data_IF_658404346647
#
_entry.id   IF_658404346647
#
_cell.length_a   1.000
_cell.length_b   1.000
_cell.length_c   1.000
_cell.angle_alpha   90.00
_cell.angle_beta   90.00
_cell.angle_gamma   90.00
#
_symmetry.space_group_name_H-M   'P 1'
#
loop_
_entity.id
_entity.type
_entity.pdbx_description
1 polymer ?
#
# COMPACT_ATOMS: atom_id res chain seq x y z
N UNK A 1 -5.70 -2.65 16.78
CA UNK A 1 -6.83 -3.95 17.28
C UNK A 1 -6.18 -4.76 15.71
N UNK A 2 -5.61 -6.04 16.21
CA UNK A 2 -5.47 -7.55 15.18
C UNK A 2 -6.73 -7.54 14.40
N UNK A 3 -7.18 -7.43 13.34
CA UNK A 3 -8.65 -7.98 12.39
C UNK A 3 -8.16 -8.98 11.88
N UNK A 4 -8.76 -10.18 13.08
CA UNK A 4 -8.61 -11.79 12.90
C UNK A 4 -10.52 -11.82 12.25
N UNK A 5 -10.72 -12.71 11.68
CA UNK A 5 -11.74 -13.30 11.44
C UNK A 5 -12.68 -13.72 12.82
N UNK A 6 -13.77 -12.99 13.39
CA UNK A 6 -14.36 -13.31 14.54
C UNK A 6 -14.96 -14.52 14.41
N UNK A 7 -15.08 -15.27 16.00
CA UNK A 7 -16.18 -16.07 15.94
C UNK A 7 -16.37 -15.48 17.14
N UNK A 8 -17.57 -14.55 16.89
CA UNK A 8 -18.33 -13.90 17.69
C UNK A 8 -19.87 -14.74 18.18
N UNK A 9 -20.08 -15.10 19.25
CA UNK A 9 -21.27 -15.73 19.90
C UNK A 9 -22.06 -15.34 20.80
N UNK A 10 -23.15 -14.62 20.44
CA UNK A 10 -24.01 -13.79 21.22
C UNK A 10 -24.74 -14.62 22.04
N UNK A 11 -24.63 -13.82 23.58
CA UNK A 11 -25.64 -14.96 24.72
C UNK A 11 -25.77 -13.88 25.56
N UNK A 12 -27.37 -14.47 25.68
CA UNK A 12 -28.13 -13.51 26.20
C UNK A 12 -28.04 -12.93 27.98
N UNK A 13 -27.20 -14.22 28.68
CA UNK A 13 -27.04 -14.20 30.03
C UNK A 13 -25.74 -14.91 30.11
N UNK A 14 -25.00 -13.89 31.09
CA UNK A 14 -23.78 -14.37 31.79
C UNK A 14 -23.55 -15.63 32.56
N UNK A 15 -24.34 -16.40 32.99
CA UNK A 15 -24.58 -17.51 33.69
C UNK A 15 -24.43 -18.62 33.42
N UNK A 16 -24.75 -18.49 32.13
CA UNK A 16 -25.31 -19.21 30.43
C UNK A 16 -24.23 -19.48 30.41
N UNK A 17 -23.11 -18.35 29.88
CA UNK A 17 -21.66 -18.20 29.42
C UNK A 17 -20.59 -19.32 30.25
N UNK A 18 -20.53 -18.76 31.34
CA UNK A 18 -19.64 -19.68 32.30
C UNK A 18 -20.12 -21.16 32.02
N UNK A 19 -21.24 -21.88 32.29
CA UNK A 19 -21.54 -22.96 32.12
C UNK A 19 -21.35 -23.71 30.89
N UNK A 20 -21.34 -23.11 29.83
CA UNK A 20 -20.61 -23.20 27.99
C UNK A 20 -19.23 -23.74 28.53
N UNK A 21 -18.83 -22.49 29.02
CA UNK A 21 -16.73 -22.25 29.13
C UNK A 21 -16.58 -23.60 29.47
N UNK A 22 -17.68 -24.33 30.76
CA UNK A 22 -17.45 -25.26 31.45
C UNK A 22 -17.55 -26.67 30.86
N UNK A 23 -18.67 -26.49 29.96
CA UNK A 23 -18.64 -27.82 29.18
C UNK A 23 -17.54 -27.93 27.99
N UNK A 24 -17.62 -26.75 27.38
CA UNK A 24 -15.88 -26.54 26.39
C UNK A 24 -14.95 -27.28 27.14
N UNK A 25 -14.63 -27.40 28.42
CA UNK A 25 -13.44 -27.99 29.14
C UNK A 25 -13.61 -29.72 28.82
N UNK A 26 -14.72 -30.23 28.87
CA UNK A 26 -15.37 -31.82 28.68
C UNK A 26 -15.41 -32.33 26.89
N UNK A 27 -15.43 -31.47 26.31
CA UNK A 27 -15.56 -31.29 24.95
C UNK A 27 -14.53 -32.87 24.28
N UNK A 28 -15.49 -33.58 23.98
CA UNK A 28 -14.65 -34.51 23.33
C UNK A 28 -14.07 -33.95 21.81
N UNK A 29 -13.07 -32.91 21.30
CA UNK A 29 -13.20 -33.06 19.94
C UNK A 29 -11.70 -33.53 19.07
N UNK A 30 -11.99 -33.72 17.71
CA UNK A 30 -11.07 -34.65 17.11
C UNK A 30 -9.76 -34.64 17.30
N UNK A 31 -8.93 -34.46 17.73
CA UNK A 31 -7.19 -34.43 18.04
C UNK A 31 -7.08 -33.08 18.60
N UNK A 32 -8.18 -32.26 18.68
CA UNK A 32 -7.78 -30.86 19.79
C UNK A 32 -7.75 -31.70 21.28
N UNK A 33 -6.81 -31.29 22.15
CA UNK A 33 -6.88 -31.19 23.92
C UNK A 33 -7.25 -29.86 24.12
N UNK A 34 -7.98 -29.67 25.53
CA UNK A 34 -7.87 -28.59 26.46
C UNK A 34 -6.72 -28.90 27.43
N UNK A 35 -6.54 -27.56 27.34
CA UNK A 35 -4.55 -27.13 27.85
C UNK A 35 -5.32 -26.32 29.28
N UNK A 36 -5.43 -26.95 30.81
CA UNK A 36 -5.40 -26.22 31.59
C UNK A 36 -3.96 -25.25 32.17
N UNK A 37 -3.00 -25.55 32.00
CA UNK A 37 -1.50 -25.01 31.96
C UNK A 37 -1.96 -23.58 31.34
N UNK A 38 -1.63 -23.72 29.81
CA UNK A 38 -1.94 -22.58 29.40
C UNK A 38 -3.07 -21.70 29.54
N UNK A 39 -3.93 -22.06 29.57
CA UNK A 39 -5.28 -21.34 30.12
C UNK A 39 -4.98 -20.49 31.65
N UNK A 40 -4.17 -21.00 32.19
CA UNK A 40 -3.76 -19.96 33.53
C UNK A 40 -2.31 -19.01 33.50
N UNK A 41 -1.66 -19.56 32.12
CA UNK A 41 -0.34 -18.74 32.00
C UNK A 41 -1.34 -17.34 31.27
N UNK A 42 -1.83 -17.52 30.40
CA UNK A 42 -2.82 -16.24 29.14
C UNK A 42 -3.55 -15.91 30.09
N UNK A 43 -3.96 -16.14 30.86
CA UNK A 43 -5.27 -15.43 31.88
C UNK A 43 -4.21 -14.73 33.03
N UNK A 44 -3.28 -14.98 33.21
CA UNK A 44 -2.12 -13.91 34.62
C UNK A 44 -1.94 -12.96 33.41
N UNK A 45 -0.92 -13.43 32.01
CA UNK A 45 -0.49 -12.05 31.49
C UNK A 45 -1.49 -11.26 30.75
N UNK A 46 -2.67 -11.51 30.74
CA UNK A 46 -3.78 -10.97 29.99
C UNK A 46 -4.34 -10.05 31.21
N UNK A 47 -4.67 -10.13 32.28
CA UNK A 47 -5.56 -9.67 33.26
C UNK A 47 -6.68 -10.37 33.26
N UNK A 48 -7.23 -11.96 32.61
CA UNK A 48 -8.48 -12.29 32.42
C UNK A 48 -9.11 -13.35 33.60
N UNK A 49 -10.03 -13.45 34.18
CA UNK A 49 -10.35 -14.43 34.56
C UNK A 49 -10.37 -15.67 34.57
N UNK A 50 -9.48 -16.83 35.03
CA UNK A 50 -9.52 -18.08 34.39
C UNK A 50 -10.58 -18.70 34.05
N UNK A 51 -12.00 -18.52 35.20
CA UNK A 51 -13.41 -19.02 34.81
C UNK A 51 -13.87 -18.44 33.35
N UNK A 52 -13.21 -17.44 33.07
CA UNK A 52 -13.86 -16.68 31.92
C UNK A 52 -12.94 -17.18 30.39
N UNK A 53 -11.98 -18.00 30.37
CA UNK A 53 -11.37 -18.81 29.62
C UNK A 53 -11.38 -20.18 29.41
N UNK A 54 -11.29 -20.91 27.70
CA UNK A 54 -11.35 -21.89 28.03
C UNK A 54 -9.73 -22.09 26.59
N UNK A 55 -9.09 -22.84 26.56
CA UNK A 55 -7.74 -23.01 25.34
C UNK A 55 -7.85 -24.63 25.09
N UNK A 56 -7.81 -24.60 23.65
CA UNK A 56 -7.46 -25.43 22.86
C UNK A 56 -6.43 -25.76 22.47
N UNK A 57 -5.56 -26.88 21.74
CA UNK A 57 -3.77 -27.36 21.67
C UNK A 57 -4.61 -27.70 19.99
N UNK A 58 -4.13 -27.81 19.15
CA UNK A 58 -4.23 -28.67 17.79
C UNK A 58 -3.63 -29.37 18.01
N UNK A 59 -3.95 -30.77 17.39
CA UNK A 59 -2.93 -31.85 16.50
C UNK A 59 -1.83 -31.11 15.80
N UNK A 60 -0.85 -31.57 15.65
CA UNK A 60 0.05 -31.67 14.69
C UNK A 60 -0.39 -31.91 13.28
N UNK A 61 -0.67 -30.43 12.30
CA UNK A 61 -0.97 -30.58 11.27
C UNK A 61 0.22 -30.31 10.11
N UNK A 62 0.21 -31.10 8.91
CA UNK A 62 0.87 -31.32 8.34
C UNK A 62 0.63 -30.55 6.61
N UNK A 63 1.52 -29.30 6.44
CA UNK A 63 0.77 -29.08 5.27
C UNK A 63 1.73 -29.24 4.18
N UNK A 64 1.61 -29.87 2.85
CA UNK A 64 2.20 -30.48 2.05
C UNK A 64 1.66 -29.62 0.76
N UNK A 65 2.42 -28.32 0.22
CA UNK A 65 2.29 -27.81 -0.68
C UNK A 65 2.65 -28.19 -2.00
N UNK A 66 2.44 -28.23 -2.99
CA UNK A 66 3.39 -29.22 -4.24
C UNK A 66 4.96 -28.28 -4.31
N UNK A 67 5.46 -27.61 -3.80
CA UNK A 67 6.03 -27.06 -4.27
C UNK A 67 7.53 -26.14 -2.93
N UNK A 68 7.08 -26.41 -1.64
CA UNK A 68 7.69 -25.98 -0.09
C UNK A 68 8.28 -27.31 0.57
N UNK A 69 8.90 -27.19 1.49
CA UNK A 69 9.09 -28.01 2.07
C UNK A 69 8.21 -28.20 3.21
N UNK A 70 8.25 -29.23 3.97
CA UNK A 70 6.57 -30.16 4.73
C UNK A 70 6.82 -29.26 6.30
N UNK A 71 5.80 -28.17 6.12
CA UNK A 71 5.19 -27.42 7.72
C UNK A 71 4.85 -28.53 8.30
N UNK A 72 5.27 -28.41 9.59
CA UNK A 72 4.23 -29.20 10.88
C UNK A 72 4.38 -28.19 11.53
N UNK A 73 2.79 -27.93 11.96
CA UNK A 73 3.24 -26.99 12.85
C UNK A 73 1.45 -27.05 13.79
N UNK A 74 1.54 -26.90 15.32
CA UNK A 74 0.19 -26.82 16.13
C UNK A 74 -0.02 -25.60 16.61
N UNK A 75 -1.24 -25.46 16.91
CA UNK A 75 -1.60 -24.49 17.37
C UNK A 75 -2.63 -24.04 18.53
N UNK A 76 -2.27 -23.30 19.25
CA UNK A 76 -3.33 -22.97 21.09
C UNK A 76 -4.48 -21.91 20.57
N UNK A 77 -5.66 -22.08 20.27
CA UNK A 77 -6.38 -21.40 20.67
C UNK A 77 -7.22 -20.94 22.05
N UNK A 78 -7.16 -19.80 22.29
CA UNK A 78 -7.95 -19.55 23.06
C UNK A 78 -9.46 -18.50 23.23
N UNK A 79 -10.55 -19.05 23.63
CA UNK A 79 -11.88 -18.94 23.58
C UNK A 79 -11.61 -17.93 25.16
N UNK A 80 -12.86 -16.82 24.97
CA UNK A 80 -13.16 -16.27 26.22
C UNK A 80 -13.94 -15.35 26.37
N UNK A 81 -14.46 -15.11 27.18
CA UNK A 81 -15.87 -14.13 27.53
C UNK A 81 -15.57 -12.44 27.86
N UNK A 82 -16.30 -12.15 26.42
CA UNK A 82 -16.09 -10.45 26.34
C UNK A 82 -17.25 -10.00 25.80
N UNK A 83 -18.20 -9.08 26.77
CA UNK A 83 -19.23 -8.34 26.20
C UNK A 83 -20.63 -8.86 25.55
N UNK A 84 -20.92 -10.35 26.46
CA UNK A 84 -21.98 -11.03 26.52
C UNK A 84 -22.03 -11.77 25.39
N UNK A 85 -20.12 -12.16 25.00
CA UNK A 85 -20.16 -12.88 23.57
C UNK A 85 -18.74 -14.00 24.36
N UNK A 86 -19.15 -14.95 23.55
CA UNK A 86 -17.54 -15.80 23.52
C UNK A 86 -17.16 -15.46 22.55
N UNK A 87 -15.53 -15.36 22.95
CA UNK A 87 -14.70 -15.13 21.32
C UNK A 87 -13.54 -15.92 21.28
N UNK A 88 -12.86 -15.50 19.71
CA UNK A 88 -11.51 -15.94 20.26
C UNK A 88 -10.89 -14.86 20.74
N UNK A 89 -9.87 -14.68 21.17
CA UNK A 89 -8.98 -14.47 22.02
C UNK A 89 -7.48 -13.61 21.38
N UNK A 90 -7.33 -14.96 21.15
CA UNK A 90 -5.73 -15.73 20.21
C UNK A 90 -5.49 -16.47 19.90
N UNK A 91 -4.68 -16.60 19.24
CA UNK A 91 -4.28 -18.21 18.73
C UNK A 91 -2.81 -18.39 18.22
N UNK A 92 -2.04 -18.68 18.79
CA UNK A 92 -0.41 -18.83 19.42
C UNK A 92 -0.01 -20.39 18.65
N UNK A 93 1.24 -20.39 18.33
CA UNK A 93 2.48 -21.11 17.86
C UNK A 93 2.10 -22.26 19.18
N UNK A 94 2.20 -23.57 18.95
CA UNK A 94 3.25 -24.56 20.08
C UNK A 94 4.45 -24.29 20.27
N UNK A 95 5.05 -23.96 19.13
CA UNK A 95 6.56 -23.84 19.36
C UNK A 95 6.83 -22.44 19.52
N UNK A 96 7.18 -22.57 20.83
CA UNK A 96 7.82 -21.56 22.14
C UNK A 96 8.67 -20.48 21.15
N UNK A 97 8.29 -18.86 20.85
CA UNK A 97 8.54 -18.23 20.18
C UNK A 97 8.84 -17.44 18.80
N UNK A 98 7.86 -18.26 17.88
CA UNK A 98 8.16 -17.82 16.52
C UNK A 98 6.26 -17.19 16.36
N UNK A 99 6.21 -16.50 16.04
CA UNK A 99 4.95 -15.66 15.42
C UNK A 99 4.60 -16.45 14.22
N UNK A 100 3.02 -16.86 14.13
CA UNK A 100 2.41 -17.84 13.28
C UNK A 100 2.40 -17.02 12.07
N UNK A 101 2.79 -17.07 10.66
CA UNK A 101 2.70 -16.67 9.42
C UNK A 101 1.31 -16.42 9.13
N UNK A 102 0.11 -15.08 8.75
CA UNK A 102 -1.11 -15.41 8.59
C UNK A 102 -1.30 -16.39 7.37
N UNK A 103 -1.52 -17.19 7.17
CA UNK A 103 -1.96 -18.20 6.43
C UNK A 103 -1.68 -19.51 7.31
N UNK A 104 -1.21 -19.68 7.78
CA UNK A 104 -1.23 -20.78 9.33
C UNK A 104 -2.15 -20.31 10.61
N UNK A 105 -2.17 -19.15 10.85
CA UNK A 105 -3.43 -18.32 11.55
C UNK A 105 -4.75 -19.17 10.70
N UNK A 106 -5.17 -18.50 9.80
CA UNK A 106 -5.83 -18.74 9.37
C UNK A 106 -6.36 -20.52 8.88
N UNK A 107 -5.45 -20.90 8.59
CA UNK A 107 -5.51 -23.22 8.74
C UNK A 107 -5.60 -23.65 9.99
N UNK A 108 -5.18 -22.89 10.86
CA UNK A 108 -5.55 -23.28 12.56
C UNK A 108 -7.23 -22.85 12.73
N UNK A 109 -7.37 -21.51 12.73
CA UNK A 109 -8.87 -21.20 13.03
C UNK A 109 -9.73 -22.34 11.74
N UNK A 110 -9.65 -22.44 10.90
CA UNK A 110 -10.29 -23.32 9.99
C UNK A 110 -10.63 -24.45 10.66
N UNK A 111 -9.46 -24.99 10.62
CA UNK A 111 -9.62 -26.70 11.52
C UNK A 111 -10.06 -26.48 12.65
N UNK A 112 -10.03 -25.02 13.21
CA UNK A 112 -11.00 -25.18 14.91
C UNK A 112 -12.20 -25.18 14.47
N UNK A 113 -12.77 -24.45 13.33
CA UNK A 113 -14.27 -24.37 13.59
C UNK A 113 -14.81 -25.98 12.95
N UNK A 114 -13.93 -26.67 12.00
CA UNK A 114 -14.19 -27.87 11.38
C UNK A 114 -14.24 -28.63 12.52
N UNK A 115 -12.93 -29.06 13.10
CA UNK A 115 -13.59 -30.15 14.42
C UNK A 115 -13.80 -30.07 15.71
N UNK A 116 -13.90 -28.79 15.85
CA UNK A 116 -14.48 -28.15 17.46
C UNK A 116 -15.87 -27.18 17.65
N UNK A 117 -15.89 -26.78 16.89
CA UNK A 117 -17.45 -25.64 16.31
C UNK A 117 -18.33 -26.71 16.09
N UNK A 118 -18.04 -27.13 14.62
CA UNK A 118 -19.36 -27.84 13.87
C UNK A 118 -19.78 -28.87 14.17
N UNK A 119 -18.95 -29.97 14.99
CA UNK A 119 -19.40 -31.55 15.37
C UNK A 119 -20.33 -31.46 16.62
N UNK A 120 -19.89 -29.94 17.97
CA UNK A 120 -20.40 -29.84 18.66
C UNK A 120 -21.35 -28.53 18.48
N UNK A 121 -22.05 -28.46 17.46
CA UNK A 121 -22.96 -27.55 16.83
C UNK A 121 -24.12 -27.55 17.63
N UNK A 122 -24.77 -28.62 18.20
CA UNK A 122 -25.73 -28.70 19.25
C UNK A 122 -25.61 -28.35 20.64
N UNK A 123 -24.20 -28.31 20.93
CA UNK A 123 -23.88 -26.99 22.24
C UNK A 123 -23.76 -26.03 22.26
N UNK A 124 -23.35 -25.70 20.83
CA UNK A 124 -23.66 -23.84 20.29
C UNK A 124 -25.01 -23.79 19.95
N UNK A 125 -26.29 -24.86 19.18
CA UNK A 125 -27.25 -24.52 18.87
C UNK A 125 -28.65 -24.17 20.09
N UNK A 126 -28.33 -24.28 20.92
CA UNK A 126 -29.23 -23.79 22.32
C UNK A 126 -29.05 -22.62 22.18
N UNK A 127 -28.02 -22.23 21.85
CA UNK A 127 -27.10 -20.80 22.19
C UNK A 127 -27.81 -19.51 20.58
N UNK A 128 -28.60 -20.15 19.72
CA UNK A 128 -28.62 -19.84 18.34
C UNK A 128 -29.48 -18.90 17.90
N UNK A 129 -29.59 -17.38 18.03
CA UNK A 129 -30.22 -16.57 17.50
C UNK A 129 -28.96 -16.27 16.40
N UNK A 130 -29.19 -17.58 15.61
CA UNK A 130 -28.01 -16.99 13.80
C UNK A 130 -26.76 -17.05 14.42
N UNK A 131 -26.02 -18.01 13.71
CA UNK A 131 -23.89 -18.16 13.79
C UNK A 131 -24.12 -17.49 12.54
N UNK A 132 -23.89 -16.05 12.92
CA UNK A 132 -23.15 -15.15 11.92
C UNK A 132 -21.22 -15.94 11.88
N UNK A 133 -21.22 -16.43 10.98
CA UNK A 133 -20.18 -16.47 10.68
C UNK A 133 -19.37 -15.15 9.78
N UNK A 134 -19.07 -14.29 10.26
CA UNK A 134 -18.65 -12.91 9.91
C UNK A 134 -18.14 -13.63 8.10
N UNK A 135 -19.02 -13.96 7.27
CA UNK A 135 -18.24 -14.27 5.84
C UNK A 135 -17.98 -13.00 5.44
N UNK A 136 -18.84 -11.75 6.05
CA UNK A 136 -17.94 -10.44 5.40
C UNK A 136 -16.37 -10.04 5.42
N UNK A 137 -15.80 -10.07 4.46
CA UNK A 137 -14.31 -9.65 4.52
C UNK A 137 -14.70 -8.14 4.64
N UNK A 138 -13.55 -7.29 6.07
CA UNK A 138 -13.60 -5.93 6.76
C UNK A 138 -14.86 -5.22 5.86
N UNK A 139 -15.48 -4.62 6.47
CA UNK A 139 -16.60 -3.67 6.01
C UNK A 139 -15.67 -2.62 6.88
N UNK A 140 -14.84 -2.20 5.92
CA UNK A 140 -13.99 -0.81 6.14
C UNK A 140 -15.71 -0.17 6.75
N UNK A 141 -15.60 0.35 7.99
CA UNK A 141 -16.13 1.55 8.34
C UNK A 141 -15.98 2.92 7.66
N UNK A 142 -16.74 2.82 5.98
CA UNK A 142 -16.83 4.18 5.67
C UNK A 142 -17.32 4.65 5.98
N UNK A 143 -16.60 5.85 6.59
CA UNK A 143 -17.05 6.83 7.43
C UNK A 143 -18.20 7.30 6.42
N UNK A 144 -19.43 7.57 7.74
CA UNK A 144 -20.52 8.06 7.28
C UNK A 144 -20.79 8.46 5.90
N UNK A 145 -21.63 7.74 5.40
CA UNK A 145 -21.51 8.29 3.30
C UNK A 145 -22.26 9.66 3.64
N UNK A 146 -20.95 10.84 3.13
CA UNK A 146 -21.54 11.91 2.64
C UNK A 146 -22.58 11.58 1.76
N UNK A 147 -23.79 12.14 1.67
CA UNK A 147 -24.69 12.24 0.79
C UNK A 147 -23.83 11.93 -0.73
N UNK A 148 -23.99 11.23 -1.75
CA UNK A 148 -23.25 11.97 -2.56
C UNK A 148 -22.55 12.33 -3.90
N UNK A 149 -21.66 11.27 -4.00
CA UNK A 149 -20.53 11.38 -5.15
C UNK A 149 -20.14 10.06 -5.37
N UNK A 150 -21.08 9.74 -6.21
CA UNK A 150 -20.59 8.35 -7.23
C UNK A 150 -19.48 8.95 -8.21
N UNK A 151 -18.24 8.59 -7.98
CA UNK A 151 -17.27 9.20 -8.62
C UNK A 151 -17.57 8.84 -10.48
N UNK A 152 -17.72 10.15 -10.97
CA UNK A 152 -18.25 10.05 -12.55
C UNK A 152 -17.34 9.14 -14.01
N UNK A 153 -17.51 8.13 -13.99
CA UNK A 153 -16.47 7.42 -14.87
C UNK A 153 -17.47 7.76 -16.58
N UNK A 154 -15.99 7.98 -17.66
CA UNK A 154 -17.11 8.14 -18.78
C UNK A 154 -16.53 7.19 -19.61
N UNK A 155 -17.22 6.58 -20.23
CA UNK A 155 -17.07 5.50 -21.45
C UNK A 155 -16.25 6.19 -22.71
N UNK A 156 -14.91 6.05 -22.93
CA UNK A 156 -13.84 6.56 -23.85
C UNK A 156 -13.42 6.00 -25.09
N UNK A 157 -13.74 4.62 -25.06
CA UNK A 157 -14.10 3.83 -26.37
C UNK A 157 -14.73 2.36 -25.80
N UNK A 158 -15.01 1.78 -26.69
CA UNK A 158 -15.26 0.20 -26.72
C UNK A 158 -14.59 -0.80 -26.59
N UNK A 159 -13.52 -0.76 -26.74
CA UNK A 159 -12.48 -1.64 -26.05
C UNK A 159 -11.27 -0.39 -26.59
N UNK A 160 -9.62 -1.52 -26.20
CA UNK A 160 -8.69 -1.12 -26.11
C UNK A 160 -8.05 -0.40 -27.60
N UNK A 161 -8.58 -1.16 -28.91
CA UNK A 161 -8.10 -1.25 -29.87
C UNK A 161 -8.05 0.59 -30.26
N UNK A 162 -7.38 1.08 -30.72
CA UNK A 162 -7.47 2.43 -31.56
C UNK A 162 -7.31 3.71 -30.81
N UNK A 163 -7.22 3.01 -29.20
CA UNK A 163 -7.33 4.41 -28.14
C UNK A 163 -5.45 4.89 -27.92
N UNK A 164 -5.61 6.46 -28.06
CA UNK A 164 -4.61 6.67 -28.07
C UNK A 164 -4.63 7.47 -26.44
N UNK A 165 -3.22 7.69 -26.26
CA UNK A 165 -3.07 8.69 -24.67
C UNK A 165 -2.75 10.13 -25.12
N UNK A 166 -3.54 11.07 -25.17
CA UNK A 166 -4.25 12.19 -24.96
C UNK A 166 -2.79 13.57 -24.34
N UNK A 167 -2.99 12.88 -23.12
CA UNK A 167 -2.11 13.54 -22.03
C UNK A 167 -1.87 12.74 -20.57
N UNK A 168 -0.30 12.29 -20.81
CA UNK A 168 0.11 11.82 -19.80
C UNK A 168 0.58 11.90 -18.31
N UNK A 169 -0.30 13.23 -18.06
CA UNK A 169 -0.58 13.57 -16.76
C UNK A 169 -2.12 13.08 -15.91
N UNK A 170 -2.54 12.84 -16.80
CA UNK A 170 -3.85 12.18 -16.33
C UNK A 170 -4.02 10.62 -15.92
N UNK A 171 -4.86 10.24 -14.86
CA UNK A 171 -5.40 8.69 -14.37
C UNK A 171 -5.56 7.85 -16.03
N UNK A 172 -4.79 6.89 -15.82
CA UNK A 172 -5.20 5.52 -16.64
C UNK A 172 -6.48 5.29 -16.80
N UNK A 173 -7.12 5.17 -17.88
CA UNK A 173 -8.40 4.71 -17.94
C UNK A 173 -8.33 3.67 -17.87
N UNK A 174 -9.06 2.73 -17.08
CA UNK A 174 -10.06 1.42 -16.47
C UNK A 174 -10.30 0.23 -17.37
N UNK A 175 -9.39 -0.85 -18.20
CA UNK A 175 -10.22 -1.47 -19.20
C UNK A 175 -11.09 -2.63 -18.33
N UNK A 176 -12.64 -2.25 -18.38
CA UNK A 176 -13.15 -3.00 -17.98
C UNK A 176 -13.69 -3.72 -19.52
N UNK A 177 -13.82 -5.20 -18.21
CA UNK A 177 -14.27 -6.16 -19.12
C UNK A 177 -15.59 -7.14 -18.64
N UNK A 178 -16.73 -7.32 -19.13
CA UNK A 178 -17.51 -8.43 -18.46
C UNK A 178 -17.30 -9.68 -18.25
N UNK A 179 -17.59 -10.15 -17.01
CA UNK A 179 -17.21 -11.70 -15.69
C UNK A 179 -17.12 -13.16 -17.26
N UNK A 180 -18.05 -12.64 -18.38
CA UNK A 180 -19.11 -13.25 -19.17
C UNK A 180 -18.15 -13.23 -20.77
N UNK A 181 -17.39 -12.26 -20.65
CA UNK A 181 -16.77 -11.84 -21.91
C UNK A 181 -17.49 -11.02 -23.15
N UNK A 182 -18.88 -11.16 -22.83
CA UNK A 182 -19.76 -10.08 -23.69
C UNK A 182 -19.78 -8.97 -24.09
N UNK A 183 -19.06 -8.40 -23.10
CA UNK A 183 -18.73 -6.68 -24.07
C UNK A 183 -17.64 -5.76 -23.35
N UNK A 184 -16.67 -5.05 -23.39
CA UNK A 184 -15.52 -4.27 -22.78
C UNK A 184 -15.75 -3.18 -22.61
N UNK A 185 -15.29 -2.35 -22.36
CA UNK A 185 -15.05 -0.36 -22.19
C UNK A 185 -14.19 -0.30 -21.81
N UNK A 186 -13.67 1.18 -22.13
CA UNK A 186 -12.35 1.98 -21.70
C UNK A 186 -13.05 2.99 -20.61
N UNK A 187 -12.74 3.17 -19.43
CA UNK A 187 -13.65 4.26 -18.68
C UNK A 187 -12.70 4.78 -17.99
N UNK A 188 -12.75 6.46 -18.28
CA UNK A 188 -11.69 7.09 -17.13
C UNK A 188 -12.82 7.75 -16.47
N UNK A 189 -11.85 7.95 -15.14
CA UNK A 189 -12.58 9.24 -14.13
C UNK A 189 -12.69 10.86 -14.56
N UNK A 190 -13.60 11.55 -14.56
CA UNK A 190 -14.00 13.24 -14.94
C UNK A 190 -14.36 13.08 -13.37
N UNK A 191 -13.94 14.45 -13.51
CA UNK A 191 -14.80 15.58 -12.08
C UNK A 191 -15.07 17.01 -12.62
N UNK A 192 -15.46 17.81 -11.82
CA UNK A 192 -16.29 19.00 -11.92
C UNK A 192 -15.57 19.86 -11.48
N UNK A 193 -15.20 21.11 -11.67
CA UNK A 193 -15.03 22.40 -10.90
C UNK A 193 -15.74 23.56 -11.33
N UNK A 194 -15.96 24.60 -10.35
CA UNK A 194 -16.93 25.64 -10.70
C UNK A 194 -15.62 26.73 -10.64
N UNK A 195 -15.57 27.47 -11.69
CA UNK A 195 -14.94 28.74 -11.69
C UNK A 195 -15.57 29.95 -12.20
N UNK A 196 -16.09 30.52 -10.94
CA UNK A 196 -16.95 31.68 -10.81
C UNK A 196 -18.55 31.32 -11.24
N UNK A 197 -18.83 31.87 -12.33
CA UNK A 197 -20.19 30.94 -12.99
C UNK A 197 -19.81 30.04 -14.15
N UNK A 198 -19.07 28.99 -14.50
CA UNK A 198 -18.51 28.30 -15.44
C UNK A 198 -18.42 26.97 -14.81
N UNK A 199 -18.99 26.19 -15.37
CA UNK A 199 -18.84 24.75 -14.58
C UNK A 199 -18.18 24.18 -15.57
N UNK A 200 -16.64 23.64 -15.64
CA UNK A 200 -15.87 22.88 -16.36
C UNK A 200 -15.65 21.57 -15.86
N UNK A 201 -15.61 20.61 -16.64
CA UNK A 201 -15.88 19.05 -16.49
C UNK A 201 -14.38 18.34 -17.02
N UNK A 202 -13.02 17.85 -16.76
CA UNK A 202 -12.17 17.49 -16.66
C UNK A 202 -11.71 16.31 -16.24
N UNK A 203 -10.97 15.43 -16.80
CA UNK A 203 -10.56 14.26 -16.42
C UNK A 203 -9.14 14.53 -15.41
N UNK A 204 -9.81 13.45 -14.12
CA UNK A 204 -8.92 13.22 -13.05
C UNK A 204 -7.22 13.42 -13.78
N UNK A 205 -6.90 14.14 -12.80
CA UNK A 205 -5.04 14.10 -12.82
C UNK A 205 -4.80 13.19 -11.53
N UNK A 206 -3.18 12.69 -12.46
CA UNK A 206 -2.22 11.65 -11.68
C UNK A 206 -1.71 12.55 -10.98
N UNK A 207 -1.82 12.58 -9.83
CA UNK A 207 -0.44 13.48 -9.34
C UNK A 207 1.01 12.91 -9.38
N UNK A 208 1.51 11.94 -8.99
CA UNK A 208 2.56 11.21 -10.01
C UNK A 208 3.22 11.95 -11.39
N UNK A 209 1.89 11.46 -12.28
CA UNK A 209 2.12 11.82 -13.43
C UNK A 209 2.50 13.58 -13.74
N UNK A 210 1.63 14.13 -12.94
CA UNK A 210 1.48 16.17 -12.47
C UNK A 210 3.17 16.45 -12.31
N UNK A 211 3.66 15.74 -11.11
CA UNK A 211 4.60 16.14 -11.01
C UNK A 211 5.95 15.49 -11.50
N UNK A 212 5.86 14.16 -12.23
CA UNK A 212 6.80 14.03 -12.68
C UNK A 212 7.32 14.70 -13.98
N UNK A 213 5.48 15.45 -15.01
CA UNK A 213 5.82 16.45 -16.34
C UNK A 213 6.61 17.48 -15.64
N UNK A 214 6.21 18.39 -13.97
CA UNK A 214 7.43 19.47 -13.96
C UNK A 214 8.66 19.01 -14.20
N UNK A 215 8.92 17.98 -13.24
CA UNK A 215 10.51 17.69 -13.09
C UNK A 215 11.06 17.58 -14.66
N UNK A 216 10.19 17.09 -15.77
CA UNK A 216 10.73 16.58 -17.18
C UNK A 216 10.84 17.47 -17.69
N UNK A 217 10.07 18.92 -17.55
CA UNK A 217 9.74 19.79 -18.47
C UNK A 217 10.86 21.09 -17.90
N UNK A 218 11.02 21.07 -17.04
CA UNK A 218 12.32 21.82 -16.08
C UNK A 218 13.83 21.14 -16.66
N UNK A 219 14.16 19.51 -16.54
CA UNK A 219 14.88 18.95 -17.17
C UNK A 219 15.12 19.40 -18.71
N UNK A 220 14.09 19.36 -19.58
CA UNK A 220 14.67 19.58 -20.80
C UNK A 220 14.62 20.93 -21.26
N UNK A 221 14.33 21.98 -20.60
CA UNK A 221 14.83 23.47 -20.60
C UNK A 221 16.16 23.51 -19.75
N UNK A 222 16.48 23.05 -18.73
CA UNK A 222 17.83 22.96 -17.85
C UNK A 222 18.90 22.43 -18.99
N UNK A 223 18.82 21.37 -20.14
CA UNK A 223 19.44 21.02 -20.87
C UNK A 223 19.31 21.96 -22.39
N UNK A 224 18.25 22.89 -22.83
CA UNK A 224 18.34 23.60 -23.94
C UNK A 224 19.43 25.10 -23.32
N UNK A 225 19.06 25.42 -22.06
CA UNK A 225 19.78 26.43 -21.43
C UNK A 225 21.18 26.27 -21.61
N UNK A 226 21.85 24.73 -21.29
CA UNK A 226 23.48 24.57 -20.68
C UNK A 226 23.69 24.17 -22.43
N UNK A 227 22.80 23.95 -23.17
CA UNK A 227 23.41 23.60 -24.82
C UNK A 227 23.71 25.77 -25.53
N UNK A 228 22.50 26.36 -25.35
CA UNK A 228 22.63 27.96 -25.37
C UNK A 228 24.25 28.39 -24.75
N UNK A 229 24.27 28.46 -23.46
CA UNK A 229 25.49 28.52 -22.69
C UNK A 229 26.64 27.72 -22.92
N UNK A 230 26.68 27.03 -23.46
CA UNK A 230 27.99 25.96 -24.14
C UNK A 230 28.63 26.65 -25.35
N UNK A 231 27.33 27.13 -26.18
CA UNK A 231 27.88 27.78 -27.58
C UNK A 231 27.69 29.47 -28.11
N UNK A 232 27.33 29.90 -26.87
CA UNK A 232 27.69 31.44 -26.77
C UNK A 232 29.21 31.86 -27.32
N UNK A 233 28.98 33.01 -27.78
CA UNK A 233 30.35 33.50 -27.92
C UNK A 233 30.65 34.56 -27.25
N UNK A 234 31.69 34.69 -26.47
CA UNK A 234 32.11 35.85 -25.77
C UNK A 234 31.62 37.21 -26.64
N UNK A 235 30.80 38.36 -25.93
CA UNK A 235 30.77 39.68 -26.40
C UNK A 235 31.61 40.42 -25.62
N UNK A 236 32.09 41.18 -26.68
CA UNK A 236 33.34 42.50 -26.83
C UNK A 236 33.39 43.23 -25.74
N UNK A 237 32.32 43.63 -25.25
CA UNK A 237 32.29 44.17 -23.67
C UNK A 237 32.37 43.57 -22.67
N UNK A 238 33.37 42.93 -21.66
CA UNK A 238 33.46 42.13 -20.74
C UNK A 238 32.25 42.28 -19.61
N UNK A 239 31.87 43.35 -19.33
CA UNK A 239 31.21 43.41 -18.18
C UNK A 239 29.42 42.98 -18.95
N UNK A 240 28.96 43.72 -19.90
CA UNK A 240 27.74 42.83 -20.78
C UNK A 240 27.87 41.49 -20.59
N UNK A 241 29.29 41.06 -21.34
CA UNK A 241 29.24 39.29 -21.49
C UNK A 241 28.82 38.74 -19.89
N UNK A 242 29.50 38.89 -18.71
CA UNK A 242 29.55 38.79 -17.28
C UNK A 242 28.24 38.92 -16.83
N UNK A 243 27.16 40.07 -17.80
CA UNK A 243 25.11 40.11 -17.10
C UNK A 243 24.88 39.16 -18.29
N UNK A 244 25.22 39.49 -19.32
CA UNK A 244 23.74 37.94 -20.15
C UNK A 244 24.50 36.33 -19.27
N UNK A 245 25.68 36.16 -18.99
CA UNK A 245 26.41 34.92 -18.87
C UNK A 245 25.82 34.58 -17.26
N UNK A 246 25.26 36.19 -16.30
CA UNK A 246 24.74 35.69 -14.97
C UNK A 246 23.28 34.83 -15.17
N UNK A 247 22.79 36.32 -16.23
CA UNK A 247 20.80 35.54 -16.51
C UNK A 247 21.13 34.04 -17.33
N UNK A 248 21.62 33.89 -18.26
CA UNK A 248 21.31 32.34 -18.51
C UNK A 248 21.87 31.48 -17.37
N UNK A 249 22.99 31.49 -16.77
CA UNK A 249 23.31 30.90 -15.38
C UNK A 249 22.07 30.92 -14.73
N UNK A 250 21.41 31.84 -13.97
CA UNK A 250 20.22 31.94 -12.75
C UNK A 250 19.40 31.06 -13.34
N UNK A 251 19.05 31.37 -14.40
CA UNK A 251 17.72 30.28 -15.28
C UNK A 251 17.83 28.90 -15.37
N UNK A 252 19.08 28.52 -16.01
CA UNK A 252 19.54 27.43 -15.83
C UNK A 252 19.46 26.67 -14.07
N UNK A 253 19.84 27.42 -13.59
CA UNK A 253 20.16 26.85 -12.00
C UNK A 253 19.02 26.49 -11.42
N UNK A 254 17.86 27.57 -11.87
CA UNK A 254 16.58 27.54 -11.60
C UNK A 254 15.79 26.43 -12.00
N UNK A 255 15.68 25.97 -13.08
CA UNK A 255 15.12 24.93 -13.97
C UNK A 255 16.16 22.86 -12.87
N UNK A 256 17.17 23.68 -13.22
CA UNK A 256 18.08 22.17 -12.74
C UNK A 256 17.26 21.81 -10.68
N UNK A 257 17.04 22.63 -10.13
CA UNK A 257 16.66 22.98 -8.63
C UNK A 257 15.66 22.49 -8.59
N UNK A 258 14.10 23.64 -9.58
CA UNK A 258 13.21 22.96 -9.94
C UNK A 258 13.50 21.03 -10.81
N UNK A 259 13.78 20.84 -11.24
CA UNK A 259 13.67 19.30 -11.98
C UNK A 259 14.12 18.46 -10.30
N UNK A 260 15.40 19.03 -9.43
CA UNK A 260 15.94 18.07 -8.54
C UNK A 260 14.89 18.00 -7.53
N UNK A 261 13.84 19.08 -7.36
CA UNK A 261 12.94 19.25 -5.86
C UNK A 261 11.91 18.05 -6.40
N UNK A 262 11.17 18.23 -7.94
CA UNK A 262 10.18 17.56 -8.14
C UNK A 262 10.48 16.46 -8.69
N UNK A 263 11.67 15.55 -9.11
CA UNK A 263 12.29 14.31 -8.89
C UNK A 263 11.74 13.95 -7.22
N UNK A 264 12.17 14.14 -6.26
CA UNK A 264 12.78 13.93 -5.33
C UNK A 264 10.95 13.68 -4.42
N UNK A 265 10.05 14.79 -5.01
CA UNK A 265 8.68 15.13 -4.47
C UNK A 265 7.95 13.70 -5.37
N UNK A 266 7.57 13.57 -6.49
CA UNK A 266 7.36 12.52 -7.30
C UNK A 266 7.90 11.18 -6.69
N UNK A 267 9.01 11.22 -6.23
CA UNK A 267 9.66 9.19 -5.85
C UNK A 267 8.43 9.36 -4.12
N UNK A 268 8.36 10.61 -3.68
CA UNK A 268 8.04 10.52 -1.86
C UNK A 268 6.62 10.14 -2.08
N UNK A 269 6.00 11.00 -3.49
CA UNK A 269 4.26 10.61 -3.46
C UNK A 269 4.29 9.46 -3.88
N UNK A 270 5.00 8.73 -5.24
CA UNK A 270 4.70 7.69 -5.87
C UNK A 270 4.78 6.38 -4.25
N UNK A 271 5.58 6.51 -3.88
CA UNK A 271 6.21 5.42 -2.72
C UNK A 271 5.32 5.57 -1.49
N UNK A 272 4.36 6.83 -0.88
CA UNK A 272 3.76 6.59 0.07
C UNK A 272 1.93 6.46 -0.55
N UNK A 273 1.92 6.74 -1.91
CA UNK A 273 0.65 6.82 -2.95
C UNK A 273 0.72 4.80 -2.81
N UNK A 274 1.77 3.59 -2.69
CA UNK A 274 2.15 3.00 -3.01
C UNK A 274 1.45 1.54 -1.50
N UNK A 275 1.70 2.19 -0.93
CA UNK A 275 1.56 1.65 0.90
C UNK A 275 0.71 1.37 0.90
N UNK A 276 -0.31 0.32 1.18
CA UNK A 276 -1.58 -0.09 0.83
C UNK A 276 -2.08 0.46 2.53
N UNK A 277 -3.39 0.37 2.48
CA UNK A 277 -4.29 0.91 3.94
C UNK A 277 -3.73 -0.45 4.68
N UNK A 278 -4.04 -1.13 4.82
CA UNK A 278 -3.70 -2.61 5.30
C UNK A 278 -2.20 -3.28 5.80
N UNK A 279 -1.33 -2.10 5.22
CA UNK A 279 0.46 -2.65 5.18
C UNK A 279 0.98 -2.37 6.68
N UNK A 280 1.90 -2.88 7.15
CA UNK A 280 1.99 -2.96 8.30
C UNK A 280 3.78 -3.28 8.30
N UNK A 281 4.64 -2.41 8.94
CA UNK A 281 6.03 -2.74 9.08
C UNK A 281 6.58 -2.84 9.78
N UNK A 282 7.53 -3.37 10.69
CA UNK A 282 8.03 -3.86 12.20
C UNK A 282 9.39 -3.37 11.87
N UNK A 283 9.66 -2.85 13.17
CA UNK A 283 11.35 -2.13 13.88
C UNK A 283 11.76 -2.70 14.84
N UNK A 284 12.63 -3.31 15.25
CA UNK A 284 13.27 -3.59 15.82
C UNK A 284 14.28 -3.17 16.82
N UNK A 285 13.96 -2.67 17.91
CA UNK A 285 14.65 -1.73 18.53
C UNK A 285 15.52 -2.20 19.75
N UNK A 286 16.62 -1.98 20.12
CA UNK A 286 16.96 -2.25 21.37
C UNK A 286 17.54 -1.40 21.99
N UNK A 287 17.28 -1.47 23.39
CA UNK A 287 17.20 -0.12 24.35
C UNK A 287 17.49 -1.14 25.11
N UNK A 288 18.52 -0.23 26.24
CA UNK A 288 18.71 -1.07 27.54
C UNK A 288 18.88 -2.60 27.58
N UNK A 289 19.17 -3.00 26.78
CA UNK A 289 19.09 -4.12 26.16
C UNK A 289 17.93 -5.14 26.64
N UNK A 290 17.58 -4.26 25.90
CA UNK A 290 15.85 -5.64 25.82
C UNK A 290 15.40 -5.20 24.51
N UNK A 291 15.07 -5.81 23.68
CA UNK A 291 14.48 -5.76 22.60
C UNK A 291 12.94 -5.55 22.89
N UNK A 292 12.53 -4.17 21.80
CA UNK A 292 11.64 -4.42 21.66
C UNK A 292 11.01 -4.21 20.35
N UNK A 293 9.22 -4.72 19.98
CA UNK A 293 9.02 -4.50 18.41
C UNK A 293 8.38 -3.49 18.04
N UNK A 294 8.81 -2.27 17.33
CA UNK A 294 7.55 -1.28 16.91
C UNK A 294 6.87 -1.72 15.66
N UNK A 295 5.85 -1.69 16.18
CA UNK A 295 4.96 -1.84 14.37
C UNK A 295 4.34 -0.39 14.00
N UNK A 296 4.46 -0.11 12.74
CA UNK A 296 3.57 0.73 11.86
C UNK A 296 2.82 0.66 11.46
N UNK A 297 1.78 1.40 11.68
CA UNK A 297 0.56 1.50 10.08
C UNK A 297 1.03 2.46 9.37
N UNK A 298 0.35 2.06 8.34
CA UNK A 298 0.26 2.72 6.89
C UNK A 298 0.89 4.32 7.59
N UNK A 299 -0.06 5.23 8.28
CA UNK A 299 -0.05 6.34 8.45
C UNK A 299 1.42 7.04 9.33
N UNK A 300 2.02 5.72 10.26
CA UNK A 300 2.99 6.02 10.86
C UNK A 300 4.63 5.55 10.03
N UNK A 301 4.21 5.10 8.85
CA UNK A 301 5.27 4.78 7.93
C UNK A 301 5.08 5.72 6.59
N UNK A 302 4.25 6.65 6.51
CA UNK A 302 4.22 7.59 5.42
C UNK A 302 5.10 9.00 6.34
N UNK A 303 5.06 8.89 7.97
CA UNK A 303 5.61 10.25 8.34
C UNK A 303 6.86 9.88 9.35
N UNK A 304 6.86 8.40 9.69
CA UNK A 304 8.17 8.47 10.44
C UNK A 304 9.38 7.96 9.88
N UNK A 305 9.20 6.97 8.64
CA UNK A 305 10.08 6.06 8.10
C UNK A 305 10.61 6.87 7.36
N UNK A 306 12.03 6.72 7.08
CA UNK A 306 12.67 7.06 5.41
C UNK A 306 12.05 7.11 4.78
N UNK A 307 12.05 8.06 3.46
CA UNK A 307 11.98 7.65 2.34
C UNK A 307 13.39 6.36 1.56
N UNK A 308 14.28 6.67 1.92
CA UNK A 308 15.20 5.65 1.73
C UNK A 308 14.76 4.46 2.15
N UNK A 309 14.35 4.01 3.12
CA UNK A 309 13.54 2.86 3.90
C UNK A 309 13.08 2.45 3.37
N UNK A 310 11.84 3.11 3.14
CA UNK A 310 10.62 2.74 2.54
C UNK A 310 10.63 2.36 0.67
N UNK A 311 11.89 2.93 0.17
CA UNK A 311 12.21 2.67 -1.09
C UNK A 311 13.12 1.54 -1.22
N UNK A 312 13.71 1.07 -0.24
CA UNK A 312 14.53 0.19 -0.16
C UNK A 312 13.90 -1.45 0.48
N UNK A 313 12.97 -1.43 1.64
CA UNK A 313 12.45 -2.22 2.19
C UNK A 313 10.75 -2.57 2.09
N UNK A 314 10.59 -1.38 1.81
CA UNK A 314 8.93 -1.45 1.94
C UNK A 314 8.22 -1.88 0.48
N UNK A 315 8.65 -0.62 -0.35
CA UNK A 315 8.33 -0.70 -1.88
C UNK A 315 8.61 -2.55 -2.35
N UNK A 316 9.68 -2.84 -1.97
CA UNK A 316 9.97 -4.31 -2.87
C UNK A 316 9.62 -5.71 -1.62
N UNK A 317 9.12 -5.27 -0.59
CA UNK A 317 7.63 -6.15 -0.05
C UNK A 317 6.73 -5.74 -0.76
N UNK A 318 6.15 -5.03 -0.79
CA UNK A 318 4.61 -4.37 -1.49
C UNK A 318 4.68 -5.20 -2.44
N UNK A 319 5.62 -4.97 -3.44
CA UNK A 319 5.71 -4.97 -4.95
C UNK A 319 6.12 -6.64 -5.33
N UNK A 320 6.94 -7.37 -4.10
CA UNK A 320 7.32 -8.58 -4.81
C UNK A 320 8.31 -8.23 -5.46
N UNK A 321 9.33 -8.03 -5.12
CA UNK A 321 10.68 -7.29 -6.19
C UNK A 321 12.06 -7.90 -5.62
N UNK A 322 12.90 -8.26 -6.54
CA UNK A 322 14.36 -8.30 -5.87
C UNK A 322 14.54 -7.02 -5.22
N UNK A 323 15.96 -7.39 -4.44
CA UNK A 323 17.00 -6.28 -3.61
C UNK A 323 17.11 -5.24 -4.69
N UNK A 324 16.72 -3.62 -4.29
CA UNK A 324 17.09 -2.79 -5.39
C UNK A 324 18.11 -1.88 -5.24
N UNK A 325 19.09 -2.46 -3.58
CA UNK A 325 20.54 -1.59 -3.62
C UNK A 325 21.58 -1.75 -4.93
N UNK A 326 21.44 -2.97 -5.47
CA UNK A 326 22.44 -2.87 -6.78
C UNK A 326 22.14 -2.21 -8.03
N UNK A 327 20.75 -1.76 -7.92
CA UNK A 327 20.45 -1.00 -9.00
C UNK A 327 21.21 0.62 -9.27
N UNK A 328 21.92 0.61 -10.64
CA UNK A 328 22.49 1.90 -10.91
C UNK A 328 21.17 3.66 -10.53
N UNK A 329 19.91 3.22 -10.25
CA UNK A 329 19.19 4.45 -10.04
C UNK A 329 19.03 4.34 -8.67
N UNK A 330 19.62 2.94 -7.41
CA UNK A 330 19.20 3.46 -6.25
C UNK A 330 20.46 4.71 -5.67
N UNK A 331 21.36 4.59 -6.12
CA UNK A 331 22.82 5.21 -6.08
C UNK A 331 22.50 6.80 -6.60
N UNK A 332 21.92 6.88 -7.83
CA UNK A 332 21.50 8.29 -8.03
C UNK A 332 20.52 8.76 -7.35
N UNK A 333 19.22 8.20 -6.84
CA UNK A 333 18.18 8.69 -5.98
C UNK A 333 19.34 8.97 -4.49
N UNK A 334 20.00 8.38 -3.67
CA UNK A 334 20.66 8.58 -2.79
C UNK A 334 21.32 10.32 -3.41
N UNK A 335 22.14 10.48 -3.87
CA UNK A 335 22.74 11.80 -4.82
C UNK A 335 21.52 12.86 -4.68
N UNK A 336 20.15 12.82 -5.20
CA UNK A 336 19.56 13.46 -5.31
C UNK A 336 18.74 14.14 -4.44
N UNK A 337 18.82 12.91 -2.90
CA UNK A 337 18.36 13.28 -1.68
C UNK A 337 19.40 14.17 -1.32
N UNK A 338 20.60 14.39 -1.23
CA UNK A 338 21.50 14.91 -1.01
C UNK A 338 21.71 16.57 -1.47
N UNK A 339 21.42 16.34 -2.63
CA UNK A 339 21.00 18.03 -3.61
C UNK A 339 19.69 18.54 -2.96
N UNK A 340 18.79 17.96 -2.77
CA UNK A 340 17.37 18.18 -2.72
C UNK A 340 17.44 19.03 -1.05
N UNK A 341 17.85 18.36 -0.12
CA UNK A 341 18.58 18.36 1.34
C UNK A 341 19.27 19.71 1.34
N UNK A 342 20.38 19.57 0.45
CA UNK A 342 21.10 21.17 0.06
C UNK A 342 20.01 22.22 -0.38
N UNK A 343 19.13 21.98 -0.81
CA UNK A 343 18.24 23.43 -1.78
C UNK A 343 17.20 23.60 -0.28
N UNK A 344 16.76 22.68 0.36
CA UNK A 344 15.69 22.59 0.87
C UNK A 344 15.74 23.27 2.69
N UNK A 345 17.22 22.92 3.44
CA UNK A 345 17.54 23.12 4.29
C UNK A 345 18.95 23.79 4.51
N UNK A 346 19.35 24.91 3.25
CA UNK A 346 20.49 25.44 3.17
C UNK A 346 20.65 26.17 4.75
N UNK A 347 21.50 25.76 4.94
CA UNK A 347 22.06 26.00 7.06
C UNK A 347 22.87 27.23 6.40
N UNK A 348 23.59 27.85 5.71
CA UNK A 348 24.59 28.80 5.36
C UNK A 348 24.72 29.17 3.74
N UNK A 349 24.77 30.50 3.43
CA UNK A 349 24.33 31.39 2.11
C UNK A 349 25.83 31.42 1.29
N UNK A 350 26.73 30.84 1.98
CA UNK A 350 28.24 31.59 2.02
C UNK A 350 29.03 30.54 0.99
N UNK A 351 28.03 29.68 0.20
CA UNK A 351 29.30 28.46 -0.93
C UNK A 351 28.49 28.48 -2.08
N UNK A 352 28.71 29.58 -3.33
CA UNK A 352 28.57 28.88 -4.71
C UNK A 352 29.15 27.49 -4.85
N UNK A 353 29.74 26.99 -4.01
CA UNK A 353 30.22 25.47 -4.95
C UNK A 353 29.06 24.66 -5.23
N UNK A 354 27.73 24.67 -4.03
CA UNK A 354 26.77 24.09 -4.61
C UNK A 354 26.35 24.12 -5.99
N UNK A 355 26.41 25.46 -6.62
CA UNK A 355 26.00 25.52 -8.16
C UNK A 355 26.92 24.58 -8.69
N UNK A 356 28.31 24.65 -8.64
CA UNK A 356 29.32 23.82 -9.53
C UNK A 356 28.79 22.57 -9.66
N UNK A 357 27.99 21.66 -8.63
CA UNK A 357 27.66 20.42 -8.92
C UNK A 357 26.26 20.14 -9.81
N UNK A 358 25.86 21.42 -10.44
CA UNK A 358 25.11 21.59 -11.15
C UNK A 358 25.32 21.37 -12.67
N UNK A 359 26.35 21.52 -12.88
CA UNK A 359 27.21 21.88 -14.32
C UNK A 359 27.93 20.28 -14.58
N UNK A 360 27.54 19.54 -13.72
CA UNK A 360 28.42 18.01 -13.86
C UNK A 360 27.17 17.06 -15.25
N UNK A 361 28.04 16.22 -15.63
CA UNK A 361 27.00 15.46 -16.54
C UNK A 361 26.43 14.43 -15.99
N UNK A 362 26.77 14.31 -14.54
CA UNK A 362 25.80 12.99 -14.22
C UNK A 362 24.17 14.01 -13.41
N UNK A 363 24.39 15.36 -13.71
CA UNK A 363 23.11 15.96 -13.15
C UNK A 363 21.72 15.37 -13.70
N UNK A 364 22.06 15.41 -14.93
CA UNK A 364 20.42 14.81 -15.69
C UNK A 364 20.12 13.49 -15.69
N UNK A 365 21.03 12.73 -14.79
CA UNK A 365 20.92 10.85 -14.43
C UNK A 365 20.07 11.41 -13.25
N UNK A 366 20.77 11.98 -12.47
CA UNK A 366 20.12 12.44 -11.17
C UNK A 366 18.68 13.07 -11.01
N UNK A 367 18.45 13.81 -12.07
CA UNK A 367 17.30 14.39 -12.55
C UNK A 367 16.58 13.22 -12.91
N UNK A 368 16.69 12.50 -13.60
CA UNK A 368 16.08 11.48 -14.19
C UNK A 368 15.66 10.33 -13.43
N UNK A 369 15.66 9.95 -12.11
CA UNK A 369 15.83 8.99 -11.07
C UNK A 369 14.72 8.34 -10.41
N UNK A 370 13.46 9.16 -10.88
CA UNK A 370 12.12 9.06 -10.52
C UNK A 370 11.41 8.33 -11.57
N UNK A 371 11.49 8.54 -13.00
CA UNK A 371 11.40 7.97 -14.12
C UNK A 371 11.95 6.15 -13.99
N UNK A 372 13.40 6.36 -13.53
CA UNK A 372 13.70 4.77 -13.46
C UNK A 372 13.69 3.72 -12.43
N UNK A 373 13.13 4.49 -11.33
CA UNK A 373 12.59 3.96 -10.18
C UNK A 373 10.89 3.50 -10.33
N UNK A 374 10.51 4.47 -10.89
CA UNK A 374 9.05 4.07 -10.68
C UNK A 374 8.81 3.02 -12.64
N UNK A 375 9.96 2.84 -13.38
CA UNK A 375 10.09 1.97 -14.15
C UNK A 375 10.42 0.39 -13.72
N UNK A 376 11.54 0.87 -12.82
CA UNK A 376 12.02 -0.92 -12.11
C UNK A 376 10.65 -1.30 -11.16
N UNK A 377 9.92 -0.65 -10.85
CA UNK A 377 8.67 -1.33 -9.89
C UNK A 377 7.50 -1.69 -10.97
N UNK A 378 7.67 -0.81 -11.90
CA UNK A 378 6.59 -1.74 -13.31
C UNK A 378 6.76 -2.63 -13.70
N UNK A 379 7.99 -2.79 -13.98
CA UNK A 379 8.89 -3.77 -14.74
C UNK A 379 9.33 -5.35 -14.04
N UNK A 380 9.68 -5.35 -12.67
CA UNK A 380 9.55 -5.95 -11.94
C UNK A 380 8.73 -6.60 -10.96
N UNK A 381 7.54 -6.29 -11.12
CA UNK A 381 6.32 -6.72 -10.14
C UNK A 381 5.81 -8.23 -10.60
N UNK A 382 6.37 -8.88 -9.74
CA UNK A 382 5.58 -10.58 -9.65
C UNK A 382 4.05 -10.73 -9.62
N UNK A 383 3.25 -9.15 -9.20
CA UNK A 383 1.54 -9.15 -9.25
C UNK A 383 1.41 -8.01 -10.37
N UNK A 384 0.20 -9.08 -10.90
CA UNK A 384 -0.98 -8.18 -11.53
C UNK A 384 -1.12 -6.90 -10.81
N UNK A 385 -0.63 -5.49 -11.08
CA UNK A 385 -1.63 -4.14 -10.63
C UNK A 385 -2.72 -3.80 -11.49
N UNK A 386 -3.52 -4.96 -11.90
CA UNK A 386 -4.86 -4.59 -12.74
C UNK A 386 -5.56 -3.26 -12.32
N UNK A 387 -5.71 -3.02 -11.31
CA UNK A 387 -6.40 -1.74 -10.76
C UNK A 387 -5.67 -0.20 -10.42
N UNK A 388 -4.20 -0.47 -10.08
CA UNK A 388 -3.49 0.59 -9.40
C UNK A 388 -3.39 2.06 -9.71
N UNK A 389 -4.56 3.04 -9.28
CA UNK A 389 -4.40 4.11 -10.45
C UNK A 389 -3.29 5.31 -9.94
N UNK A 390 -3.07 4.43 -8.93
CA UNK A 390 -1.44 5.90 -8.84
C UNK A 390 -0.12 5.75 -9.75
N UNK A 391 -0.40 4.76 -10.54
CA UNK A 391 0.51 4.51 -11.70
C UNK A 391 0.73 5.75 -12.44
N UNK A 392 1.52 6.56 -12.74
CA UNK A 392 1.73 6.95 -14.12
C UNK A 392 1.67 6.17 -15.22
N UNK A 393 1.50 7.25 -16.38
CA UNK A 393 1.53 6.87 -17.60
C UNK A 393 3.69 6.56 -17.89
N UNK A 394 3.77 5.26 -18.68
CA UNK A 394 5.29 4.96 -18.59
C UNK A 394 5.45 5.09 -20.15
N UNK A 395 6.28 5.60 -20.09
CA UNK A 395 7.23 5.89 -21.68
C UNK A 395 7.32 4.28 -22.28
N UNK A 396 6.58 4.32 -23.61
CA UNK A 396 7.05 2.79 -24.08
C UNK A 396 5.83 1.58 -24.08
N UNK A 397 4.77 1.50 -22.99
CA UNK A 397 4.08 0.84 -22.11
C UNK A 397 3.01 1.48 -21.86
N UNK A 398 2.40 2.72 -23.30
CA UNK A 398 1.05 3.03 -22.96
C UNK A 398 0.11 2.13 -23.37
N UNK A 399 0.34 0.98 -24.02
CA UNK A 399 -0.78 -0.18 -24.33
C UNK A 399 -1.07 -0.90 -23.43
N UNK A 400 -0.65 -0.72 -22.12
CA UNK A 400 -1.24 -1.88 -20.91
C UNK A 400 -1.58 -0.81 -19.76
N UNK A 401 -3.16 -0.85 -19.56
CA UNK A 401 -4.57 -0.82 -18.97
C UNK A 401 -4.21 -1.24 -17.89
N UNK A 402 -4.82 -0.91 -16.92
CA UNK A 402 -5.59 -0.89 -15.31
C UNK A 402 -6.65 -2.12 -16.22
N UNK A 403 -7.00 -3.18 -15.95
CA UNK A 403 -7.85 -4.09 -16.01
C UNK A 403 -8.93 -4.72 -15.13
N UNK A 404 -10.30 -4.37 -15.15
CA UNK A 404 -11.44 -5.12 -13.73
C UNK A 404 -12.27 -5.71 -14.72
N UNK A 405 -12.87 -7.08 -13.82
CA UNK A 405 -13.82 -7.62 -14.09
C UNK A 405 -14.99 -6.45 -13.51
N UNK A 406 -16.32 -6.52 -14.14
CA UNK A 406 -17.44 -5.67 -13.87
C UNK A 406 -19.30 -6.63 -14.15
N UNK A 407 -19.62 -6.36 -13.58
CA UNK A 407 -21.37 -7.38 -14.10
C UNK A 407 -21.93 -5.37 -14.13
N UNK A 408 -22.90 -5.62 -15.51
CA UNK A 408 -23.39 -4.55 -16.30
C UNK A 408 -24.33 -3.88 -15.61
N UNK A 409 -25.20 -4.63 -14.58
CA UNK A 409 -26.35 -4.57 -14.11
C UNK A 409 -25.70 -3.79 -12.74
N UNK A 410 -24.73 -3.52 -12.17
CA UNK A 410 -23.83 -2.42 -11.04
C UNK A 410 -23.93 -1.41 -11.27
N UNK A 411 -24.13 -1.06 -13.18
CA UNK A 411 -23.82 0.23 -13.60
C UNK A 411 -25.28 0.61 -14.17
N UNK A 412 -25.13 2.31 -14.09
CA UNK A 412 -26.07 3.34 -14.58
C UNK A 412 -25.59 4.13 -15.38
N UNK A 413 -26.31 4.09 -16.70
CA UNK A 413 -25.61 4.94 -17.79
C UNK A 413 -26.70 6.47 -17.35
N UNK A 414 -26.10 7.05 -16.77
CA UNK A 414 -26.64 8.36 -16.46
C UNK A 414 -26.80 10.14 -17.96
N UNK A 415 -26.30 9.79 -19.23
CA UNK A 415 -26.26 10.18 -20.15
C UNK A 415 -25.19 10.16 -20.82
N UNK A 416 -25.58 10.42 -22.26
CA UNK A 416 -24.53 10.65 -23.26
C UNK A 416 -23.98 12.34 -23.49
N UNK A 417 -22.50 12.41 -24.36
CA UNK A 417 -21.81 13.59 -24.31
C UNK A 417 -22.13 13.90 -25.74
N UNK A 418 -22.82 12.75 -26.23
CA UNK A 418 -23.44 13.18 -27.84
C UNK A 418 -24.88 13.50 -28.27
N UNK A 419 -25.59 13.82 -27.04
CA UNK A 419 -27.03 13.97 -27.02
C UNK A 419 -27.18 15.28 -26.44
#
# INVERSE_FOLDING_TARGET
MRHYRELTLEINNEQEIRSILKQMETLKAEGWKVQKSLKKEYAKDNKINEDELVSFISPYYKNTKPKSEKEVFAGVVYLGFVDNSIKILDIKSVLKGEKLPVHLYNLIFHQFIKDVIKPNANLFRNLLGTIKLNKKKPEIQLSKADKKSGKKLLCIAVSTEGFNVFNKRLKRPIHFIERDGTGEGLFQEGDELKIGQKKIEYFSPNNIGILLSIATKSQLEARNLLHKIKRRQNLANPLDNIKESSEDICNYIEQIQTSIVFTYTTIEAFVNLSIPDYYECFEIKKESGVYYERKYTRDAIERLIPLKTKIKEILPDIYDTSAIENEKFFTNFALLEELRNKIIHQKSIEHTDLYKEYFRESIFKICNVSNELISFFYENCEKDFTTNPIWPWIDGKENILPKSTFNSKDFQVVGSIYD
#
